data_IF_494072507169
#
_entry.id   IF_494072507169
#
_cell.length_a   1.000
_cell.length_b   1.000
_cell.length_c   1.000
_cell.angle_alpha   90.00
_cell.angle_beta   90.00
_cell.angle_gamma   90.00
#
_symmetry.space_group_name_H-M   'P 1'
#
loop_
_entity.id
_entity.type
_entity.pdbx_description
1 polymer ?
#
# COMPACT_ATOMS: atom_id res chain seq x y z
N UNK A 1 -3.54 21.07 -12.09
CA UNK A 1 -3.36 20.29 -13.47
C UNK A 1 -3.53 18.74 -12.98
N UNK A 2 -4.98 18.50 -12.71
CA UNK A 2 -5.49 17.33 -12.31
C UNK A 2 -6.43 16.38 -13.08
N UNK A 3 -6.84 16.72 -14.07
CA UNK A 3 -7.53 16.38 -15.32
C UNK A 3 -6.94 15.51 -16.07
N UNK A 4 -5.97 15.26 -16.66
CA UNK A 4 -5.33 14.62 -17.26
C UNK A 4 -5.17 13.36 -17.12
N UNK A 5 -5.24 12.39 -16.22
CA UNK A 5 -4.87 11.13 -15.86
C UNK A 5 -5.79 10.11 -15.37
N UNK A 6 -6.70 10.80 -15.26
CA UNK A 6 -8.29 9.70 -14.87
C UNK A 6 -8.48 9.80 -16.33
N UNK A 7 -9.14 10.52 -17.31
CA UNK A 7 -9.19 10.21 -18.81
C UNK A 7 -7.99 9.50 -20.08
N UNK A 8 -7.15 8.89 -19.40
CA UNK A 8 -6.00 7.85 -19.50
C UNK A 8 -6.69 6.29 -19.27
N UNK A 9 -6.80 6.74 -18.25
CA UNK A 9 -7.40 4.96 -17.38
C UNK A 9 -8.44 4.71 -17.92
N UNK A 10 -9.56 5.53 -18.00
CA UNK A 10 -11.00 5.08 -18.21
C UNK A 10 -10.81 4.72 -19.73
N UNK A 11 -10.37 5.12 -21.03
CA UNK A 11 -9.78 5.37 -21.88
C UNK A 11 -9.42 3.78 -22.13
N UNK A 12 -8.39 3.00 -21.35
CA UNK A 12 -7.90 2.03 -21.64
C UNK A 12 -8.70 0.85 -20.60
N UNK A 13 -9.87 0.85 -19.92
CA UNK A 13 -10.82 0.30 -19.01
C UNK A 13 -11.47 -0.49 -20.90
N UNK A 14 -11.72 0.95 -21.09
CA UNK A 14 -13.43 0.94 -21.94
C UNK A 14 -12.68 -0.26 -23.49
N UNK A 15 -11.54 0.61 -23.76
CA UNK A 15 -10.89 -0.39 -25.21
C UNK A 15 -10.81 -1.92 -24.51
N UNK A 16 -10.35 -2.73 -23.07
CA UNK A 16 -10.37 -3.70 -22.94
C UNK A 16 -11.78 -4.25 -23.05
N UNK A 17 -12.69 -3.55 -22.22
CA UNK A 17 -14.13 -4.11 -22.39
C UNK A 17 -14.37 -4.69 -23.59
N UNK A 18 -14.41 -3.95 -24.27
CA UNK A 18 -14.65 -3.77 -25.81
C UNK A 18 -13.85 -5.46 -26.66
N UNK A 19 -12.66 -5.19 -26.36
CA UNK A 19 -11.90 -6.52 -26.98
C UNK A 19 -12.66 -7.89 -26.21
N UNK A 20 -12.92 -7.64 -25.05
CA UNK A 20 -13.38 -8.95 -24.38
C UNK A 20 -15.08 -9.34 -24.71
N UNK A 21 -15.69 -8.49 -25.55
CA UNK A 21 -16.74 -8.06 -26.00
C UNK A 21 -16.66 -9.46 -27.55
N UNK A 22 -15.70 -8.70 -28.31
CA UNK A 22 -15.43 -9.01 -29.32
C UNK A 22 -14.80 -10.31 -29.62
N UNK A 23 -14.32 -10.59 -28.78
CA UNK A 23 -13.61 -12.40 -28.36
C UNK A 23 -14.81 -12.88 -27.90
N UNK A 24 -15.93 -12.78 -27.13
CA UNK A 24 -17.14 -13.46 -26.83
C UNK A 24 -17.85 -13.35 -27.85
N UNK A 25 -18.05 -12.47 -28.65
CA UNK A 25 -18.88 -12.90 -29.94
C UNK A 25 -18.22 -13.67 -30.96
N UNK A 26 -17.06 -13.56 -31.42
CA UNK A 26 -16.31 -14.51 -31.85
C UNK A 26 -16.38 -16.05 -31.71
N UNK A 27 -16.51 -16.28 -30.18
CA UNK A 27 -16.67 -17.45 -29.77
C UNK A 27 -17.83 -18.16 -30.12
N UNK A 28 -18.84 -17.13 -29.97
CA UNK A 28 -20.34 -17.46 -29.95
C UNK A 28 -20.31 -17.83 -31.70
N UNK A 29 -19.35 -16.98 -32.57
CA UNK A 29 -19.56 -16.98 -33.90
C UNK A 29 -19.34 -18.96 -34.40
N UNK A 30 -17.80 -18.84 -34.14
CA UNK A 30 -16.86 -20.19 -34.14
C UNK A 30 -18.16 -21.38 -33.55
N UNK A 31 -19.15 -21.30 -32.40
CA UNK A 31 -19.59 -22.19 -31.85
C UNK A 31 -21.16 -22.42 -32.95
N UNK A 32 -21.23 -21.38 -33.50
CA UNK A 32 -22.65 -21.51 -34.54
C UNK A 32 -21.97 -22.21 -35.20
N UNK A 33 -20.71 -21.55 -36.44
CA UNK A 33 -20.25 -22.59 -37.22
C UNK A 33 -19.83 -23.75 -36.80
N UNK A 34 -19.36 -24.49 -36.06
CA UNK A 34 -19.57 -25.72 -35.41
C UNK A 34 -20.81 -26.40 -35.44
N UNK A 35 -21.43 -25.53 -35.08
CA UNK A 35 -23.03 -26.34 -35.03
C UNK A 35 -23.76 -26.49 -36.70
N UNK A 36 -23.22 -25.44 -37.92
CA UNK A 36 -23.95 -25.92 -39.46
C UNK A 36 -22.83 -26.95 -39.82
N UNK A 37 -21.50 -27.20 -39.29
CA UNK A 37 -20.53 -27.94 -39.99
C UNK A 37 -21.30 -29.11 -40.48
N UNK A 38 -22.56 -29.36 -39.77
CA UNK A 38 -23.34 -30.97 -39.96
C UNK A 38 -24.65 -30.72 -41.30
N UNK A 39 -24.65 -29.32 -41.94
CA UNK A 39 -25.43 -29.15 -42.63
C UNK A 39 -25.05 -28.64 -44.20
N UNK A 40 -24.94 -29.63 -45.21
CA UNK A 40 -24.29 -29.15 -46.22
C UNK A 40 -26.09 -28.90 -47.05
N UNK A 41 -25.30 -28.03 -47.96
CA UNK A 41 -26.03 -26.65 -49.07
C UNK A 41 -26.29 -25.66 -47.59
N UNK A 42 -25.87 -24.79 -48.00
CA UNK A 42 -25.95 -23.58 -48.43
C UNK A 42 -25.45 -22.77 -49.45
N UNK A 43 -26.05 -21.91 -50.08
CA UNK A 43 -26.42 -21.45 -51.67
C UNK A 43 -24.69 -20.46 -51.46
N UNK A 44 -24.58 -20.24 -52.55
CA UNK A 44 -23.24 -19.44 -53.10
C UNK A 44 -23.46 -18.21 -52.70
N UNK A 45 -23.89 -17.28 -52.06
CA UNK A 45 -23.86 -15.64 -52.48
C UNK A 45 -22.52 -15.30 -52.50
N UNK A 46 -21.81 -14.68 -53.47
CA UNK A 46 -20.73 -14.27 -53.60
C UNK A 46 -20.58 -12.72 -52.33
N UNK A 47 -21.90 -12.25 -51.89
CA UNK A 47 -22.05 -11.21 -51.32
C UNK A 47 -21.82 -11.47 -49.56
N UNK A 48 -22.16 -12.31 -49.78
CA UNK A 48 -22.15 -13.18 -47.93
C UNK A 48 -20.80 -13.78 -47.53
N UNK A 49 -20.03 -14.10 -48.66
CA UNK A 49 -18.03 -14.52 -48.78
C UNK A 49 -17.59 -13.34 -48.30
N UNK A 50 -18.00 -12.17 -49.33
CA UNK A 50 -17.41 -10.80 -49.44
C UNK A 50 -17.10 -10.60 -48.35
N UNK A 51 -18.56 -10.18 -47.80
CA UNK A 51 -18.60 -9.77 -45.99
C UNK A 51 -17.65 -10.56 -45.48
N UNK A 52 -17.69 -11.76 -45.04
CA UNK A 52 -16.84 -12.63 -44.04
C UNK A 52 -15.06 -12.00 -44.64
N UNK A 53 -15.12 -12.38 -45.88
CA UNK A 53 -13.63 -11.41 -46.24
C UNK A 53 -13.26 -10.00 -45.49
N UNK A 54 -14.41 -9.58 -45.85
CA UNK A 54 -13.91 -7.80 -45.12
C UNK A 54 -14.05 -7.69 -43.94
N UNK A 55 -14.68 -8.55 -43.11
CA UNK A 55 -15.13 -8.56 -41.73
C UNK A 55 -13.67 -9.42 -41.01
N UNK A 56 -13.05 -10.04 -41.84
CA UNK A 56 -11.25 -10.95 -41.49
C UNK A 56 -10.57 -10.04 -41.63
N UNK A 57 -10.34 -9.31 -42.78
CA UNK A 57 -9.28 -8.54 -43.14
C UNK A 57 -9.47 -7.36 -41.92
N UNK A 58 -10.83 -6.83 -41.45
CA UNK A 58 -10.48 -6.16 -40.78
C UNK A 58 -10.15 -6.22 -39.40
N UNK A 59 -10.55 -7.76 -38.99
CA UNK A 59 -10.28 -8.55 -38.00
C UNK A 59 -8.58 -8.54 -37.83
N UNK A 60 -7.88 -8.43 -38.75
CA UNK A 60 -6.36 -8.54 -39.00
C UNK A 60 -5.88 -6.99 -38.95
N UNK A 61 -6.24 -6.23 -39.52
CA UNK A 61 -5.74 -5.06 -39.25
C UNK A 61 -6.07 -4.22 -37.70
N UNK A 62 -6.86 -4.65 -36.80
CA UNK A 62 -7.06 -4.33 -35.90
C UNK A 62 -6.71 -5.78 -34.93
N UNK A 63 -6.00 -6.24 -35.58
CA UNK A 63 -4.76 -7.28 -34.77
C UNK A 63 -3.46 -6.98 -34.84
N UNK A 64 -3.22 -6.58 -35.84
CA UNK A 64 -2.14 -5.62 -36.42
C UNK A 64 -1.51 -4.34 -35.53
N UNK A 65 -3.23 -3.44 -35.20
CA UNK A 65 -2.47 -2.41 -34.55
C UNK A 65 -2.36 -2.40 -33.10
N UNK A 66 -2.99 -3.49 -32.31
CA UNK A 66 -3.03 -3.77 -31.14
C UNK A 66 -1.75 -4.40 -30.99
N UNK A 67 -0.77 -5.49 -31.99
CA UNK A 67 0.33 -5.76 -31.57
C UNK A 67 1.50 -4.35 -31.43
N UNK A 68 1.11 -3.57 -32.64
CA UNK A 68 1.63 -2.24 -32.55
C UNK A 68 1.38 -1.84 -31.41
N UNK A 69 0.59 -1.42 -30.58
CA UNK A 69 0.04 -0.58 -29.41
C UNK A 69 1.40 -1.32 -28.12
N UNK A 70 1.42 -2.83 -28.50
CA UNK A 70 1.81 -4.08 -26.96
C UNK A 70 3.46 -3.45 -27.57
N UNK A 71 3.85 -3.84 -28.64
CA UNK A 71 5.27 -3.24 -29.03
C UNK A 71 5.43 -1.90 -28.17
N UNK A 72 4.77 -0.93 -28.22
CA UNK A 72 5.20 0.27 -27.84
C UNK A 72 4.91 0.24 -26.62
N UNK A 73 4.19 -0.59 -25.57
CA UNK A 73 3.85 -0.15 -24.47
C UNK A 73 5.37 -1.07 -24.07
N UNK A 74 5.50 -2.48 -24.50
CA UNK A 74 6.74 -3.01 -24.31
C UNK A 74 7.97 -2.18 -24.41
N UNK A 75 8.25 -1.10 -25.32
CA UNK A 75 9.18 -0.66 -25.25
C UNK A 75 9.30 1.05 -24.25
N UNK A 76 8.21 1.21 -24.25
CA UNK A 76 8.44 2.28 -22.77
C UNK A 76 8.32 1.51 -21.35
N UNK A 77 7.86 0.52 -20.93
CA UNK A 77 8.04 0.17 -20.57
C UNK A 77 9.75 -1.16 -19.79
N UNK A 78 10.04 -0.94 -21.19
CA UNK A 78 12.11 -0.88 -21.17
C UNK A 78 12.83 0.09 -20.70
N UNK A 79 12.30 0.92 -21.76
CA UNK A 79 12.93 2.76 -21.40
C UNK A 79 12.76 2.99 -19.70
N UNK A 80 11.49 2.60 -18.64
CA UNK A 80 11.19 2.98 -17.50
C UNK A 80 12.40 2.40 -16.44
N UNK A 81 12.30 0.94 -17.09
CA UNK A 81 13.54 -0.06 -16.50
C UNK A 81 14.57 0.07 -16.66
N UNK A 82 15.47 0.70 -18.03
CA UNK A 82 16.34 1.36 -18.55
C UNK A 82 17.00 2.19 -17.41
N UNK A 83 16.15 3.54 -17.50
CA UNK A 83 16.45 4.37 -15.99
C UNK A 83 16.24 4.52 -15.16
N UNK A 84 15.40 4.03 -14.84
CA UNK A 84 15.44 3.09 -13.49
C UNK A 84 16.35 2.37 -12.64
N UNK A 85 17.36 1.52 -14.06
CA UNK A 85 18.41 0.87 -13.52
C UNK A 85 19.89 1.53 -13.67
N UNK A 86 19.58 2.63 -14.25
CA UNK A 86 20.69 3.55 -14.69
C UNK A 86 20.84 4.55 -13.79
N UNK A 87 19.56 5.17 -13.25
CA UNK A 87 19.28 6.32 -12.17
C UNK A 87 19.46 5.82 -10.53
N UNK A 88 18.97 4.46 -10.33
CA UNK A 88 18.77 4.01 -9.09
C UNK A 88 20.20 2.52 -8.54
N UNK A 89 20.34 2.66 -9.77
CA UNK A 89 21.92 1.76 -9.93
C UNK A 89 22.57 2.21 -8.58
N UNK A 90 23.62 4.06 -8.77
CA UNK A 90 24.29 4.09 -7.46
C UNK A 90 23.71 4.37 -6.52
N UNK A 91 22.43 4.58 -6.47
CA UNK A 91 21.72 4.62 -5.26
C UNK A 91 21.56 3.26 -5.01
N UNK A 92 21.46 2.00 -5.08
CA UNK A 92 21.83 0.80 -4.62
C UNK A 92 23.02 0.40 -4.32
N UNK A 93 23.79 1.41 -4.74
CA UNK A 93 25.40 0.64 -4.43
C UNK A 93 25.69 1.11 -2.95
N UNK A 94 24.85 2.13 -2.11
CA UNK A 94 25.42 2.59 -1.17
C UNK A 94 25.21 1.52 -0.18
N UNK A 95 26.59 1.52 0.71
CA UNK A 95 26.69 0.56 1.89
C UNK A 95 25.52 0.56 2.25
N UNK A 96 25.27 -0.44 3.21
CA UNK A 96 23.95 -0.97 4.24
C UNK A 96 23.98 0.15 5.43
N UNK A 97 25.08 0.74 5.97
CA UNK A 97 25.26 1.17 7.11
C UNK A 97 24.72 2.50 7.10
N UNK A 98 25.34 3.12 5.30
CA UNK A 98 24.82 4.68 5.06
C UNK A 98 23.22 4.28 5.01
N UNK A 99 22.68 3.55 4.52
CA UNK A 99 21.15 3.37 3.98
C UNK A 99 20.52 3.41 5.69
N UNK A 100 21.00 2.45 6.26
CA UNK A 100 20.64 2.30 7.92
C UNK A 100 20.59 3.58 8.41
N UNK A 101 21.58 4.57 8.47
CA UNK A 101 21.65 6.34 8.87
C UNK A 101 20.75 6.99 8.21
N UNK A 102 20.56 6.74 6.53
CA UNK A 102 19.32 7.45 5.68
C UNK A 102 18.30 7.02 6.38
N UNK A 103 17.88 5.87 6.71
CA UNK A 103 16.68 5.63 7.29
C UNK A 103 15.94 6.10 8.57
N UNK A 104 17.11 5.90 9.54
CA UNK A 104 16.77 6.80 10.57
C UNK A 104 16.34 8.05 10.49
N UNK A 105 17.19 8.84 9.83
CA UNK A 105 17.10 10.28 9.67
C UNK A 105 15.87 10.36 9.04
N UNK A 106 15.10 9.72 8.16
CA UNK A 106 14.07 9.91 7.28
C UNK A 106 13.03 9.89 8.68
N UNK A 107 12.87 9.03 9.58
CA UNK A 107 12.42 8.34 10.56
C UNK A 107 11.94 9.46 11.81
N UNK A 108 13.52 10.25 11.64
CA UNK A 108 12.88 11.33 12.93
C UNK A 108 12.59 12.29 12.50
N UNK A 109 12.57 12.82 11.02
CA UNK A 109 12.64 13.69 10.71
C UNK A 109 10.82 13.76 10.42
N UNK A 110 10.33 12.56 10.77
CA UNK A 110 8.81 12.21 10.71
C UNK A 110 8.18 13.03 11.61
N UNK A 111 7.35 14.12 11.37
CA UNK A 111 6.91 15.16 12.10
C UNK A 111 5.47 14.24 12.56
N UNK A 112 4.95 12.79 13.43
CA UNK A 112 4.06 12.31 13.54
C UNK A 112 2.61 12.70 13.83
N UNK A 113 2.66 13.85 14.01
CA UNK A 113 1.77 15.24 14.24
C UNK A 113 1.12 15.66 12.90
N UNK A 114 2.15 16.32 12.03
CA UNK A 114 1.93 16.73 10.80
C UNK A 114 1.26 16.01 9.60
N UNK A 115 1.50 14.96 9.51
CA UNK A 115 0.85 13.86 8.63
C UNK A 115 -0.27 12.88 8.83
N UNK A 116 -0.86 13.20 10.10
CA UNK A 116 -1.84 12.43 10.63
C UNK A 116 -2.75 13.51 10.44
N UNK A 117 -3.08 14.63 9.87
CA UNK A 117 -3.91 15.58 9.61
C UNK A 117 -4.30 15.79 8.21
N UNK A 118 -3.57 14.96 7.39
CA UNK A 118 -3.71 15.02 5.84
C UNK A 118 -4.19 14.22 5.08
N UNK A 119 -4.79 13.17 5.29
CA UNK A 119 -5.37 12.17 4.19
C UNK A 119 -6.32 11.53 5.20
N UNK A 120 -7.93 11.87 5.16
CA UNK A 120 -9.25 11.64 5.29
C UNK A 120 -9.68 9.68 4.52
N UNK A 121 -9.44 8.91 6.00
CA UNK A 121 -10.27 7.78 6.12
C UNK A 121 -9.72 6.18 5.72
N UNK A 122 -8.14 6.43 5.81
CA UNK A 122 -7.48 4.91 6.40
C UNK A 122 -5.92 5.36 6.97
N UNK A 123 -6.27 5.17 8.06
CA UNK A 123 -5.50 5.52 9.34
C UNK A 123 -4.40 4.29 9.85
N UNK A 124 -3.46 3.82 9.31
CA UNK A 124 -2.73 3.03 10.19
C UNK A 124 -1.41 3.76 10.00
N UNK A 125 -1.05 3.95 11.30
CA UNK A 125 -0.26 4.48 12.16
C UNK A 125 0.74 3.55 12.68
N UNK A 126 1.08 2.53 12.00
CA UNK A 126 2.14 2.12 12.07
C UNK A 126 3.43 3.23 12.04
N UNK A 127 4.33 3.62 12.27
CA UNK A 127 5.24 4.93 12.45
C UNK A 127 5.38 4.81 10.59
N UNK A 128 4.96 6.06 10.57
CA UNK A 128 4.73 5.78 8.45
C UNK A 128 5.97 5.31 8.23
N UNK A 129 7.07 5.52 8.10
CA UNK A 129 7.90 4.47 7.93
C UNK A 129 7.77 3.02 7.57
N UNK A 130 6.23 2.25 8.45
CA UNK A 130 6.42 0.69 7.26
C UNK A 130 5.29 0.70 6.35
N UNK A 131 4.62 1.58 6.04
CA UNK A 131 3.70 1.46 5.10
C UNK A 131 4.26 2.08 4.26
N UNK A 132 5.22 2.86 4.54
CA UNK A 132 6.16 3.48 3.07
C UNK A 132 7.08 2.36 3.21
N UNK A 133 7.64 1.78 4.03
CA UNK A 133 8.68 1.00 3.40
C UNK A 133 8.16 -0.83 3.06
N UNK A 134 6.97 -0.41 3.15
CA UNK A 134 6.44 -1.56 1.91
C UNK A 134 6.73 -1.02 0.57
N UNK A 135 6.13 0.50 0.94
CA UNK A 135 6.05 1.19 -0.63
C UNK A 135 8.00 0.94 -1.00
N UNK A 136 8.82 0.80 -0.08
CA UNK A 136 9.93 0.45 -0.30
C UNK A 136 10.29 -0.72 -1.05
N UNK A 137 11.42 -1.01 -2.13
CA UNK A 137 12.20 -1.45 -2.80
C UNK A 137 12.24 -2.77 -1.52
N UNK A 138 12.12 -3.98 -2.23
CA UNK A 138 12.76 -5.38 -1.01
C UNK A 138 14.07 -5.55 -0.67
N UNK A 139 15.00 -4.69 -0.97
CA UNK A 139 16.21 -4.23 0.01
C UNK A 139 16.20 -3.23 0.56
N UNK A 140 15.61 -2.34 1.06
CA UNK A 140 15.94 -1.09 1.47
C UNK A 140 14.47 -1.75 2.55
N UNK A 141 13.58 -2.59 2.40
CA UNK A 141 12.93 -3.29 3.73
C UNK A 141 13.56 -4.12 4.22
N UNK A 142 14.50 -4.94 3.76
CA UNK A 142 15.36 -5.88 4.57
C UNK A 142 16.24 -4.87 5.23
N UNK A 143 16.88 -3.98 5.00
CA UNK A 143 17.89 -3.30 5.52
C UNK A 143 16.65 -2.36 7.11
N UNK A 144 15.58 -2.58 6.63
CA UNK A 144 15.14 -1.64 8.03
C UNK A 144 14.88 -2.44 8.47
N UNK A 145 14.19 -4.01 8.38
CA UNK A 145 13.58 -4.78 9.40
C UNK A 145 15.13 -5.43 9.84
N UNK A 146 16.67 -5.06 9.41
CA UNK A 146 17.88 -5.42 10.32
C UNK A 146 18.33 -4.11 10.90
N UNK A 147 17.63 -3.23 11.31
CA UNK A 147 17.93 -1.85 11.72
C UNK A 147 17.29 -1.27 12.94
N UNK A 148 17.03 -2.12 14.02
CA UNK A 148 16.91 -2.19 15.33
C UNK A 148 15.58 -0.38 15.61
N UNK A 149 17.06 0.39 15.44
CA UNK A 149 16.71 1.87 15.56
C UNK A 149 15.65 2.48 14.61
N UNK A 150 15.26 2.28 13.74
CA UNK A 150 13.94 2.58 12.86
C UNK A 150 12.68 1.78 14.08
N UNK A 151 12.91 1.23 14.97
CA UNK A 151 11.91 1.04 15.66
C UNK A 151 11.71 1.30 16.88
N UNK A 152 12.19 2.09 17.06
CA UNK A 152 12.35 2.82 18.73
C UNK A 152 10.91 4.03 18.35
N UNK A 153 10.81 4.32 17.47
CA UNK A 153 9.60 5.44 17.78
C UNK A 153 8.49 4.68 16.97
N UNK A 154 7.54 4.39 18.29
CA UNK A 154 6.10 3.60 18.12
C UNK A 154 4.79 4.87 18.20
N UNK A 155 3.96 4.54 17.15
CA UNK A 155 2.69 5.44 17.05
C UNK A 155 1.98 4.48 17.22
N UNK A 156 0.55 4.64 18.19
CA UNK A 156 -0.32 3.52 17.87
C UNK A 156 -1.38 4.41 17.72
N UNK A 157 -2.19 4.38 16.86
CA UNK A 157 -3.67 5.14 16.65
C UNK A 157 -5.04 4.15 16.98
N UNK A 158 -5.81 4.75 17.64
CA UNK A 158 -7.37 3.34 18.23
C UNK A 158 -8.38 4.58 17.41
N UNK A 159 -8.51 4.12 16.24
CA UNK A 159 -9.96 4.67 15.95
C UNK A 159 -10.76 3.95 15.02
N UNK A 160 -11.65 4.28 14.68
CA UNK A 160 -13.14 3.49 14.02
C UNK A 160 -12.52 2.25 12.93
N UNK A 161 -11.90 2.57 12.02
CA UNK A 161 -11.56 1.41 10.75
C UNK A 161 -10.45 1.01 10.76
N UNK A 162 -9.10 0.80 11.67
CA UNK A 162 -7.73 0.33 11.70
C UNK A 162 -7.37 0.29 13.07
N UNK A 163 -7.43 -1.10 14.01
CA UNK A 163 -6.81 -1.06 15.14
C UNK A 163 -5.78 -2.05 14.70
N UNK A 164 -4.48 -1.44 15.58
CA UNK A 164 -3.29 -1.98 14.62
C UNK A 164 -3.58 -3.33 15.98
N UNK A 165 -3.21 -4.35 15.06
CA UNK A 165 -2.98 -5.65 15.62
C UNK A 165 -1.90 -5.78 16.72
N UNK A 166 -2.51 -6.60 18.03
CA UNK A 166 -1.40 -6.66 18.61
C UNK A 166 -0.39 -7.24 18.62
N UNK A 167 -0.52 -8.15 17.64
CA UNK A 167 0.87 -9.51 16.98
C UNK A 167 1.75 -8.39 16.11
N UNK A 168 1.35 -7.50 15.54
CA UNK A 168 2.22 -6.69 14.33
C UNK A 168 2.56 -5.61 15.66
N UNK A 169 1.99 -5.00 17.28
CA UNK A 169 2.54 -3.90 17.68
C UNK A 169 4.37 -4.76 18.52
N UNK A 170 3.52 -5.64 18.82
CA UNK A 170 4.53 -7.14 19.51
C UNK A 170 5.89 -7.17 19.28
N UNK A 171 5.66 -7.78 17.31
CA UNK A 171 6.71 -7.93 16.63
C UNK A 171 8.14 -6.44 16.68
N UNK A 172 7.19 -5.03 16.16
CA UNK A 172 7.57 -4.36 16.11
C UNK A 172 8.19 -3.59 17.61
N UNK A 173 8.02 -3.99 18.27
CA UNK A 173 8.60 -3.91 19.75
C UNK A 173 9.90 -4.96 20.26
N UNK A 174 9.60 -5.97 19.66
CA UNK A 174 10.69 -7.11 19.85
C UNK A 174 12.06 -6.43 18.43
N UNK A 175 11.47 -6.17 17.21
CA UNK A 175 12.73 -5.49 16.26
C UNK A 175 13.38 -4.47 17.06
N UNK A 176 12.65 -3.56 17.28
CA UNK A 176 13.71 -2.54 18.48
C UNK A 176 15.07 -3.08 19.09
N UNK A 177 14.63 -4.29 19.59
CA UNK A 177 15.74 -5.00 20.34
C UNK A 177 15.57 -4.81 22.38
N UNK A 178 17.03 -4.61 22.27
CA UNK A 178 17.48 -3.99 23.75
C UNK A 178 17.04 -2.57 23.65
N UNK A 179 16.85 -1.77 22.73
CA UNK A 179 16.99 -0.37 22.66
C UNK A 179 15.89 0.41 23.29
N UNK A 180 16.03 1.45 23.97
CA UNK A 180 14.61 2.39 24.38
C UNK A 180 13.77 2.67 23.47
N UNK A 181 12.62 2.84 23.63
CA UNK A 181 11.65 3.30 22.86
C UNK A 181 10.68 4.72 23.26
N UNK A 182 10.80 5.33 22.19
CA UNK A 182 9.26 6.71 22.23
C UNK A 182 8.22 5.81 22.32
N UNK A 183 7.01 5.91 22.73
CA UNK A 183 5.62 5.82 22.42
C UNK A 183 4.52 6.81 22.49
N UNK A 184 3.81 7.12 21.49
CA UNK A 184 2.79 8.27 20.97
C UNK A 184 1.23 6.98 20.88
N UNK A 185 0.47 7.79 22.07
CA UNK A 185 -0.56 6.72 22.12
C UNK A 185 -1.88 7.74 21.26
N UNK A 186 -2.56 7.66 20.04
CA UNK A 186 -3.72 8.03 20.11
C UNK A 186 -4.73 7.33 19.77
N UNK A 187 -5.65 7.87 20.66
CA UNK A 187 -7.38 7.64 20.99
C UNK A 187 -8.70 8.11 20.46
N UNK A 188 -8.76 8.11 19.91
CA UNK A 188 -10.53 8.67 18.89
C UNK A 188 -11.70 8.57 20.63
N UNK A 189 -12.00 9.31 20.63
CA UNK A 189 -12.99 9.98 21.93
C UNK A 189 -13.90 8.61 22.25
N UNK A 190 -14.27 8.44 20.69
CA UNK A 190 -15.36 7.16 20.74
C UNK A 190 -14.70 5.85 21.08
N UNK A 191 -13.42 5.49 21.12
CA UNK A 191 -12.82 4.03 21.15
C UNK A 191 -11.77 4.28 22.57
N UNK A 192 -12.47 4.83 23.42
CA UNK A 192 -11.63 4.84 24.37
C UNK A 192 -11.91 3.26 26.13
N UNK A 193 -13.19 2.83 25.74
CA UNK A 193 -13.51 1.99 26.36
C UNK A 193 -13.39 0.46 25.05
N UNK A 194 -12.57 0.80 23.73
CA UNK A 194 -12.34 -0.42 23.09
C UNK A 194 -11.33 -1.59 24.06
N UNK A 195 -12.13 -2.79 24.21
CA UNK A 195 -11.36 -3.96 24.08
C UNK A 195 -10.05 -4.33 23.76
N UNK A 196 -9.82 -3.82 22.52
CA UNK A 196 -8.16 -3.68 21.74
C UNK A 196 -7.88 -2.83 22.32
N UNK A 197 -7.74 -1.77 22.83
CA UNK A 197 -6.76 -0.41 23.22
C UNK A 197 -5.87 -1.14 24.25
N UNK A 198 -6.97 -2.75 25.55
CA UNK A 198 -6.75 -3.04 26.84
C UNK A 198 -5.83 -4.28 26.26
N UNK A 199 -5.49 -4.76 25.20
CA UNK A 199 -4.70 -6.16 24.51
C UNK A 199 -3.55 -5.12 24.18
N UNK A 200 -3.59 -3.72 23.19
CA UNK A 200 -2.32 -3.25 22.97
C UNK A 200 -1.57 -2.78 24.28
N UNK A 201 -1.99 -2.72 25.20
CA UNK A 201 -1.70 -1.73 26.64
C UNK A 201 -0.91 -2.91 26.84
N UNK A 202 -1.60 -4.04 27.13
CA UNK A 202 -0.94 -5.25 27.72
C UNK A 202 0.48 -5.45 26.88
N UNK A 203 0.78 -5.57 25.65
CA UNK A 203 1.37 -5.70 24.85
C UNK A 203 2.69 -4.91 25.22
N UNK A 204 1.97 -3.71 25.79
CA UNK A 204 3.39 -2.28 25.62
C UNK A 204 3.49 -2.59 27.22
N UNK A 205 2.71 -3.07 28.22
CA UNK A 205 3.14 -3.26 29.59
C UNK A 205 4.42 -4.00 29.56
N UNK A 206 4.39 -5.65 28.96
CA UNK A 206 5.09 -6.65 28.47
C UNK A 206 6.49 -5.87 28.37
N UNK A 207 6.99 -4.88 27.57
CA UNK A 207 7.67 -3.89 27.13
C UNK A 207 8.30 -2.60 27.89
N UNK A 208 7.52 -2.43 29.18
CA UNK A 208 7.47 -0.91 29.46
C UNK A 208 8.43 -0.55 30.24
N UNK A 209 9.42 -1.33 30.63
CA UNK A 209 10.79 -1.16 30.60
C UNK A 209 11.73 -0.45 30.19
N UNK A 210 11.54 -0.88 28.67
CA UNK A 210 12.20 -0.11 27.53
C UNK A 210 11.72 1.54 27.04
N UNK A 211 10.66 0.91 27.41
CA UNK A 211 9.65 2.80 27.44
C UNK A 211 10.64 4.25 28.15
N UNK A 212 11.00 5.40 27.19
CA UNK A 212 11.63 5.91 28.37
C UNK A 212 10.92 7.35 28.07
N UNK A 213 9.93 7.37 27.03
CA UNK A 213 9.09 8.34 26.50
C UNK A 213 7.31 8.03 26.38
N UNK A 214 6.36 8.53 26.86
CA UNK A 214 5.51 7.81 26.55
C UNK A 214 4.35 9.27 26.44
N UNK A 215 3.19 8.99 25.30
CA UNK A 215 2.75 10.11 24.88
C UNK A 215 1.46 9.83 24.66
N UNK A 216 0.27 10.18 25.41
CA UNK A 216 -1.13 9.83 25.15
C UNK A 216 -1.80 11.14 24.90
N UNK A 217 -2.70 10.91 23.36
CA UNK A 217 -3.66 11.43 23.32
C UNK A 217 -5.13 11.72 22.85
N UNK A 218 -6.09 12.55 22.87
CA UNK A 218 -7.02 11.51 23.09
C UNK A 218 -8.36 12.72 22.32
N UNK A 219 -8.99 11.78 21.17
CA UNK A 219 -9.29 12.82 20.33
C UNK A 219 -8.47 14.51 19.90
N UNK A 220 -9.11 15.65 19.36
CA UNK A 220 -9.06 16.72 18.69
C UNK A 220 -8.44 17.80 20.23
N UNK A 221 -8.58 17.67 21.57
CA UNK A 221 -8.36 18.17 22.91
C UNK A 221 -7.37 17.47 23.19
N UNK A 222 -6.55 18.32 23.90
CA UNK A 222 -5.49 17.95 25.13
C UNK A 222 -6.41 17.39 26.05
N UNK A 223 -6.61 16.20 26.24
CA UNK A 223 -7.25 15.72 27.51
C UNK A 223 -6.69 15.92 28.52
N UNK A 224 -7.16 16.25 29.91
CA UNK A 224 -6.66 16.55 31.04
C UNK A 224 -5.94 15.24 31.74
N UNK A 225 -4.99 15.34 31.92
CA UNK A 225 -4.03 14.35 32.23
C UNK A 225 -4.62 13.29 33.39
N UNK A 226 -5.55 13.53 33.91
CA UNK A 226 -5.83 13.10 35.12
C UNK A 226 -6.89 11.71 34.54
N UNK A 227 -7.72 11.35 33.80
CA UNK A 227 -7.93 10.27 33.46
C UNK A 227 -7.40 9.54 32.57
N UNK A 228 -6.27 10.03 32.07
CA UNK A 228 -5.49 9.25 31.13
C UNK A 228 -4.61 8.53 32.53
N UNK A 229 -4.08 9.49 33.75
CA UNK A 229 -3.47 9.03 34.66
C UNK A 229 -3.89 8.27 35.43
N UNK A 230 -5.43 7.72 35.42
CA UNK A 230 -6.24 6.36 36.37
C UNK A 230 -5.87 5.02 35.47
N UNK A 231 -6.05 5.18 33.96
CA UNK A 231 -5.62 4.14 33.37
C UNK A 231 -4.29 3.90 33.40
N UNK A 232 -3.13 4.85 33.40
CA UNK A 232 -1.60 4.25 33.54
C UNK A 232 -1.28 3.77 34.78
N UNK A 233 -1.72 4.75 35.74
CA UNK A 233 -1.58 4.05 37.10
C UNK A 233 -2.62 2.80 37.49
N UNK A 234 -3.27 2.38 36.82
CA UNK A 234 -4.08 0.99 37.32
C UNK A 234 -3.41 0.13 36.47
N UNK A 235 -2.42 0.34 35.29
CA UNK A 235 -1.51 -0.15 34.36
C UNK A 235 0.17 -0.44 35.15
N UNK A 236 -0.49 0.31 36.70
CA UNK A 236 1.43 0.20 37.52
C UNK A 236 2.37 1.37 36.72
N UNK A 237 2.33 2.01 35.57
CA UNK A 237 3.48 2.80 35.32
C UNK A 237 3.58 3.74 36.30
N UNK A 238 4.37 3.79 37.06
CA UNK A 238 5.12 5.11 37.67
C UNK A 238 6.50 5.76 36.67
N UNK A 239 5.55 6.74 36.38
CA UNK A 239 6.28 7.51 35.61
C UNK A 239 7.61 7.75 36.24
N UNK A 240 9.12 7.38 35.30
CA UNK A 240 10.26 7.85 35.72
C UNK A 240 10.37 9.16 35.49
N UNK A 241 10.23 9.87 36.69
CA UNK A 241 10.42 11.47 36.21
C UNK A 241 10.18 12.45 34.88
N UNK A 242 9.22 13.35 35.19
CA UNK A 242 9.59 14.47 34.32
C UNK A 242 10.43 15.12 35.09
N UNK A 243 11.55 15.02 34.72
CA UNK A 243 12.73 16.33 35.04
C UNK A 243 12.82 17.00 33.61
N UNK A 244 11.72 18.26 34.79
CA UNK A 244 11.76 19.43 33.34
C UNK A 244 13.14 19.93 33.05
#
# INVERSE_FOLDING_TARGET
MEGEGVSVEQDRLRKIANLAQTIQAQGAANAARRKYQGASELPQSSAVLELIVRDARRSEELLDELIELAVEEKRSAHRLLSYANNFLQPIFRIPIEIWSYILELITECSDASKWATLMAGIYLPLPQSFASMNLLCRRLREIAIHTPRCWTDVTICVTNNHLTSPTILNEYLQRSGSLLFRLAIYVDKAHVDNPRLHELLAVVQSHIRRCYQIEVRCGREEMQISQISEIIRDYGWVYPALRS
#
